data_IF_911296742967
#
_entry.id   IF_911296742967
#
_cell.length_a   1.000
_cell.length_b   1.000
_cell.length_c   1.000
_cell.angle_alpha   90.00
_cell.angle_beta   90.00
_cell.angle_gamma   90.00
#
_symmetry.space_group_name_H-M   'P 1'
#
loop_
_entity.id
_entity.type
_entity.pdbx_description
1 polymer ?
#
# COMPACT_ATOMS: atom_id res chain seq x y z
N UNK A 1 2.83 -31.65 -2.16
CA UNK A 1 2.14 -31.66 -0.65
C UNK A 1 1.78 -30.05 -1.18
N UNK A 2 0.11 -30.18 -1.78
CA UNK A 2 -1.03 -29.00 -1.44
C UNK A 2 -1.57 -28.51 -0.32
N UNK A 3 -0.64 -27.58 0.22
CA UNK A 3 -0.98 -26.97 1.85
C UNK A 3 -1.82 -25.80 0.95
N UNK A 4 -3.56 -26.63 1.63
CA UNK A 4 -4.65 -25.64 1.83
C UNK A 4 -4.13 -24.66 2.57
N UNK A 5 -4.56 -23.43 2.16
CA UNK A 5 -4.06 -21.75 3.09
C UNK A 5 -4.82 -22.22 4.11
N UNK A 6 -4.41 -21.86 5.38
CA UNK A 6 -4.87 -21.81 6.27
C UNK A 6 -6.12 -20.95 6.63
N UNK A 7 -7.14 -21.81 7.36
CA UNK A 7 -8.57 -20.80 7.40
C UNK A 7 -8.88 -19.75 7.42
N UNK A 8 -7.27 -18.95 8.00
CA UNK A 8 -7.55 -17.51 8.43
C UNK A 8 -6.61 -16.77 7.99
N UNK A 9 -6.33 -17.47 6.29
CA UNK A 9 -5.97 -16.58 4.94
C UNK A 9 -7.16 -16.33 4.23
N UNK A 10 -7.09 -14.80 4.45
CA UNK A 10 -8.17 -14.32 3.14
C UNK A 10 -7.27 -14.33 1.82
N UNK A 11 -5.94 -13.97 1.87
CA UNK A 11 -5.27 -13.77 0.45
C UNK A 11 -3.90 -13.94 0.70
N UNK A 12 -3.47 -14.06 -0.07
CA UNK A 12 -1.69 -14.13 -0.43
C UNK A 12 -1.72 -13.52 -1.65
N UNK A 13 -0.56 -12.41 -1.52
CA UNK A 13 0.08 -11.49 -2.75
C UNK A 13 1.78 -11.17 -3.09
N UNK A 14 1.99 -11.42 -3.59
CA UNK A 14 3.40 -11.48 -3.84
C UNK A 14 4.08 -10.39 -4.72
N UNK A 15 5.23 -9.78 -4.49
CA UNK A 15 5.85 -8.93 -5.27
C UNK A 15 6.60 -9.66 -5.81
N UNK A 16 7.79 -8.90 -7.24
CA UNK A 16 8.40 -9.14 -8.38
C UNK A 16 9.67 -9.96 -7.65
N UNK A 17 10.06 -9.61 -6.00
CA UNK A 17 11.20 -10.11 -5.74
C UNK A 17 10.84 -11.35 -4.69
N UNK A 18 9.56 -12.10 -4.60
CA UNK A 18 8.47 -12.91 -4.00
C UNK A 18 8.65 -12.87 -2.79
N UNK A 19 8.44 -11.32 -2.36
CA UNK A 19 8.42 -10.72 -0.72
C UNK A 19 6.65 -11.02 -0.93
N UNK A 20 6.17 -11.36 -0.01
CA UNK A 20 4.46 -11.56 0.47
C UNK A 20 3.85 -10.21 0.98
N UNK A 21 2.83 -10.17 0.74
CA UNK A 21 1.67 -9.57 1.37
C UNK A 21 0.73 -10.62 1.84
N UNK A 22 0.42 -10.83 3.38
CA UNK A 22 -0.65 -11.55 3.99
C UNK A 22 -1.54 -11.42 4.42
N UNK A 23 -2.82 -11.79 3.94
CA UNK A 23 -3.72 -11.21 4.16
C UNK A 23 -4.47 -11.88 5.63
N UNK A 24 -4.82 -11.74 6.56
CA UNK A 24 -5.51 -12.67 7.92
C UNK A 24 -6.73 -12.60 8.33
N UNK A 25 -8.08 -12.95 8.36
CA UNK A 25 -8.76 -13.12 9.47
C UNK A 25 -8.13 -13.10 10.61
N UNK A 26 -8.78 -11.94 11.57
CA UNK A 26 -8.74 -11.56 12.73
C UNK A 26 -9.90 -11.64 13.65
N UNK A 27 -9.54 -11.84 14.97
CA UNK A 27 -10.68 -11.47 15.67
C UNK A 27 -11.27 -10.24 15.56
N UNK A 28 -11.65 -9.42 14.61
CA UNK A 28 -12.56 -8.43 14.29
C UNK A 28 -13.78 -8.25 15.36
N UNK A 29 -13.42 -6.59 15.98
CA UNK A 29 -14.61 -6.21 16.51
C UNK A 29 -16.52 -6.69 15.75
N UNK A 30 -17.43 -6.94 16.77
CA UNK A 30 -18.78 -7.01 16.06
C UNK A 30 -18.58 -5.56 15.06
N UNK A 31 -19.53 -6.00 13.94
CA UNK A 31 -20.20 -4.92 13.09
C UNK A 31 -18.58 -4.41 11.70
N UNK A 32 -18.10 -5.21 11.85
CA UNK A 32 -16.86 -5.24 11.00
C UNK A 32 -17.25 -5.53 9.67
N UNK A 33 -17.01 -4.34 8.49
CA UNK A 33 -17.10 -4.82 6.96
C UNK A 33 -16.64 -5.79 6.29
N UNK A 34 -15.62 -5.29 6.75
CA UNK A 34 -13.71 -5.85 6.00
C UNK A 34 -13.37 -6.96 6.91
N UNK A 35 -13.02 -8.47 5.88
CA UNK A 35 -12.88 -9.67 6.52
C UNK A 35 -11.16 -9.83 7.30
N UNK A 36 -10.58 -8.74 7.30
CA UNK A 36 -9.24 -8.40 7.42
C UNK A 36 -8.67 -6.99 7.98
N UNK A 37 -8.08 -6.48 8.92
CA UNK A 37 -7.21 -5.24 9.01
C UNK A 37 -5.77 -4.97 9.43
N UNK A 38 -5.57 -5.99 9.26
CA UNK A 38 -3.76 -6.69 9.26
C UNK A 38 -3.34 -6.70 7.98
N UNK A 39 -2.41 -6.60 7.51
CA UNK A 39 -1.23 -6.90 6.63
C UNK A 39 0.09 -7.30 7.03
N UNK A 40 0.06 -8.64 6.92
CA UNK A 40 2.17 -9.12 7.23
C UNK A 40 2.55 -8.96 5.81
N UNK A 41 3.77 -7.90 5.86
CA UNK A 41 4.46 -7.48 5.09
C UNK A 41 5.93 -8.39 5.10
N UNK A 42 6.17 -9.17 4.10
CA UNK A 42 7.84 -9.34 4.12
C UNK A 42 8.50 -8.42 3.64
N UNK A 43 9.32 -8.05 4.34
CA UNK A 43 10.69 -6.88 4.06
C UNK A 43 11.69 -7.13 3.65
N UNK A 44 12.00 -8.86 3.62
CA UNK A 44 13.37 -8.84 3.25
C UNK A 44 13.85 -9.35 4.46
N UNK A 45 15.21 -10.27 4.55
CA UNK A 45 15.68 -10.32 5.78
C UNK A 45 15.38 -11.12 6.81
N UNK A 46 14.57 -11.78 6.51
CA UNK A 46 13.44 -13.23 6.94
C UNK A 46 12.80 -12.57 8.10
N UNK A 47 12.29 -10.95 7.99
CA UNK A 47 11.54 -10.09 8.99
C UNK A 47 10.51 -9.99 8.27
N UNK A 48 9.24 -9.81 9.09
CA UNK A 48 7.96 -9.48 8.74
C UNK A 48 7.26 -8.44 9.95
N UNK A 49 7.24 -7.35 8.92
CA UNK A 49 6.26 -6.21 9.44
C UNK A 49 4.54 -6.66 9.55
N UNK A 50 3.97 -6.00 10.45
CA UNK A 50 2.82 -6.22 10.60
C UNK A 50 1.94 -4.96 10.19
N UNK A 51 1.03 -4.37 9.61
CA UNK A 51 0.74 -2.99 9.19
C UNK A 51 -1.12 -3.52 9.94
N UNK A 52 -1.41 -2.43 10.21
CA UNK A 52 -3.00 -2.08 10.10
C UNK A 52 -3.49 -0.99 9.39
N UNK A 53 -4.66 -1.32 8.67
CA UNK A 53 -5.16 -0.82 7.71
C UNK A 53 -6.70 -0.77 8.29
N UNK A 54 -7.39 0.11 7.28
CA UNK A 54 -8.82 0.55 7.51
C UNK A 54 -9.35 1.19 6.25
N UNK A 55 -10.75 0.81 5.99
CA UNK A 55 -11.69 1.80 5.30
C UNK A 55 -11.85 2.96 6.35
N UNK A 56 -11.96 4.33 5.43
CA UNK A 56 -12.57 5.42 6.03
C UNK A 56 -12.88 5.99 7.20
N UNK A 57 -14.64 4.56 7.04
CA UNK A 57 -15.85 5.17 7.85
C UNK A 57 -16.23 4.61 9.05
N UNK A 58 -15.49 3.92 9.83
CA UNK A 58 -15.70 3.52 10.98
C UNK A 58 -14.30 4.17 11.99
N UNK A 59 -15.24 5.10 12.67
CA UNK A 59 -14.69 6.23 13.76
C UNK A 59 -13.79 5.79 14.87
N UNK A 60 -12.43 5.90 14.55
CA UNK A 60 -11.36 5.64 15.72
C UNK A 60 -9.91 6.16 15.52
N UNK A 61 -9.69 6.50 16.69
CA UNK A 61 -8.47 7.38 16.50
C UNK A 61 -7.13 6.73 16.86
N UNK A 62 -7.40 5.27 16.27
CA UNK A 62 -6.63 4.03 16.12
C UNK A 62 -5.85 4.58 15.09
N UNK A 63 -4.26 4.52 15.28
CA UNK A 63 -3.40 3.44 14.85
C UNK A 63 -3.47 3.20 13.78
N UNK A 64 -4.12 3.32 12.52
CA UNK A 64 -4.66 2.68 11.47
C UNK A 64 -4.16 3.52 10.02
N UNK A 65 -3.70 2.95 9.17
CA UNK A 65 -3.26 3.49 8.02
C UNK A 65 -4.41 3.18 6.73
N UNK A 66 -5.41 4.46 7.04
CA UNK A 66 -6.51 4.01 5.57
C UNK A 66 -5.78 4.08 4.50
N UNK A 67 -6.87 3.81 3.52
CA UNK A 67 -6.66 4.34 2.35
C UNK A 67 -6.23 5.02 1.72
N UNK A 68 -6.93 6.12 1.87
CA UNK A 68 -6.47 7.73 1.95
C UNK A 68 -5.50 7.60 2.14
N UNK A 69 -4.37 7.47 3.42
CA UNK A 69 -2.81 7.78 3.69
C UNK A 69 -2.00 7.18 2.52
N UNK A 70 -2.38 5.69 2.35
CA UNK A 70 -1.48 5.08 1.63
C UNK A 70 -1.93 5.11 0.14
N UNK A 71 -2.86 5.49 -0.20
CA UNK A 71 -2.72 6.29 -2.02
C UNK A 71 -1.69 7.38 -1.89
N UNK A 72 -1.91 8.22 -0.79
CA UNK A 72 -1.04 9.33 -1.06
C UNK A 72 0.81 9.13 -0.56
N UNK A 73 0.96 8.25 0.46
CA UNK A 73 1.99 7.74 0.50
C UNK A 73 2.88 7.44 -0.69
N UNK A 74 1.90 6.73 -1.48
CA UNK A 74 2.56 5.26 -2.54
C UNK A 74 2.82 6.69 -3.02
N UNK A 75 1.53 8.07 -3.94
CA UNK A 75 1.66 8.69 -4.84
C UNK A 75 2.91 9.53 -4.70
N UNK A 76 3.53 9.91 -3.37
CA UNK A 76 4.43 10.85 -3.26
C UNK A 76 5.68 10.23 -3.25
N UNK A 77 5.74 8.69 -3.12
CA UNK A 77 6.74 7.54 -3.54
C UNK A 77 7.08 7.49 -5.27
N UNK A 78 5.88 7.28 -5.93
CA UNK A 78 6.04 7.33 -7.29
C UNK A 78 6.47 8.33 -7.85
N UNK A 79 6.25 9.55 -7.40
CA UNK A 79 6.54 11.31 -7.71
C UNK A 79 7.91 11.19 -7.74
N UNK A 80 8.77 10.86 -6.51
CA UNK A 80 9.72 10.99 -6.31
C UNK A 80 10.77 9.69 -7.32
N UNK A 81 10.06 8.74 -7.21
CA UNK A 81 10.66 7.80 -8.71
C UNK A 81 10.54 8.54 -9.95
N UNK A 82 9.61 9.06 -10.04
CA UNK A 82 9.46 10.02 -11.23
C UNK A 82 10.59 10.98 -11.48
N UNK A 83 10.91 11.65 -10.76
CA UNK A 83 11.89 13.09 -10.33
C UNK A 83 13.37 11.83 -10.52
N UNK A 84 13.64 11.30 -9.69
CA UNK A 84 14.86 10.39 -10.00
C UNK A 84 14.99 10.11 -11.28
N UNK A 85 14.24 9.52 -11.74
CA UNK A 85 13.89 8.37 -13.05
C UNK A 85 12.81 8.70 -14.07
N UNK A 86 12.65 9.95 -14.81
CA UNK A 86 11.64 10.13 -15.92
C UNK A 86 10.96 8.63 -15.78
N UNK A 87 9.87 8.25 -15.94
CA UNK A 87 9.03 7.20 -16.12
C UNK A 87 7.77 7.34 -16.32
N UNK A 88 7.38 7.68 -17.60
CA UNK A 88 5.75 7.19 -17.91
C UNK A 88 4.86 6.80 -16.75
N UNK A 89 5.44 5.30 -16.71
CA UNK A 89 4.80 4.27 -15.40
C UNK A 89 4.70 4.90 -14.42
N UNK A 90 5.74 5.55 -13.58
CA UNK A 90 5.63 6.18 -12.36
C UNK A 90 4.89 7.30 -12.11
N UNK A 91 4.32 7.89 -13.10
CA UNK A 91 3.77 9.24 -13.32
C UNK A 91 2.10 8.71 -13.49
N UNK A 92 1.89 8.43 -14.59
CA UNK A 92 0.59 7.35 -14.13
C UNK A 92 0.28 6.47 -13.10
N UNK A 93 1.11 5.89 -12.26
CA UNK A 93 0.58 5.53 -10.84
C UNK A 93 0.53 6.65 -10.07
N UNK A 94 1.37 7.32 -9.88
CA UNK A 94 0.90 8.74 -9.14
C UNK A 94 -0.68 9.40 -9.51
N UNK A 95 -0.55 9.24 -10.53
CA UNK A 95 -1.88 9.70 -11.16
C UNK A 95 -3.13 9.30 -10.80
N UNK A 96 -3.42 8.13 -10.65
CA UNK A 96 -4.35 7.33 -9.97
C UNK A 96 -4.10 6.94 -8.57
N UNK A 97 -3.57 7.12 -8.24
CA UNK A 97 -3.19 7.22 -6.86
C UNK A 97 -3.53 8.58 -6.39
N UNK A 98 -3.40 9.81 -6.96
CA UNK A 98 -3.98 11.06 -6.37
C UNK A 98 -5.60 11.12 -6.87
N UNK A 99 -5.80 10.75 -7.94
CA UNK A 99 -7.87 10.66 -8.70
C UNK A 99 -8.39 9.20 -7.60
N UNK A 100 -7.81 8.37 -7.03
CA UNK A 100 -7.92 7.45 -5.70
C UNK A 100 -8.18 8.30 -4.64
N UNK A 101 -7.37 8.94 -4.37
CA UNK A 101 -7.10 9.63 -2.88
C UNK A 101 -8.25 10.86 -2.76
N UNK A 102 -8.42 12.08 -3.97
CA UNK A 102 -9.91 12.45 -4.00
C UNK A 102 -11.17 11.78 -3.76
N UNK A 103 -10.68 10.32 -4.54
CA UNK A 103 -12.44 10.17 -4.61
C UNK A 103 -12.90 9.35 -3.45
N UNK A 104 -11.59 9.03 -2.46
CA UNK A 104 -11.86 9.10 -1.17
C UNK A 104 -12.48 10.18 -0.04
N UNK A 105 -11.58 11.34 -0.43
CA UNK A 105 -11.75 12.46 0.01
C UNK A 105 -13.54 12.65 -0.32
N UNK A 106 -14.01 12.96 -1.04
CA UNK A 106 -15.40 13.13 -1.63
C UNK A 106 -16.29 12.22 -0.94
N UNK A 107 -15.91 10.79 -0.73
CA UNK A 107 -16.82 10.33 0.27
C UNK A 107 -17.17 11.01 1.33
N UNK A 108 -19.11 10.85 1.89
CA UNK A 108 -19.15 11.48 2.85
C UNK A 108 -19.15 10.89 4.59
N UNK A 109 -19.05 11.66 5.45
CA UNK A 109 -18.51 10.33 6.90
C UNK A 109 -16.98 10.50 7.20
N UNK A 110 -16.33 11.05 5.88
CA UNK A 110 -14.71 10.73 6.10
C UNK A 110 -14.26 11.99 6.77
N UNK A 111 -13.51 11.96 8.23
CA UNK A 111 -12.81 12.88 8.91
C UNK A 111 -11.81 13.02 7.99
N UNK A 112 -11.21 14.56 8.38
CA UNK A 112 -9.42 15.21 7.33
C UNK A 112 -8.57 14.08 8.01
N UNK A 113 -8.15 13.57 7.19
CA UNK A 113 -7.23 12.11 7.33
C UNK A 113 -5.53 13.20 7.94
N UNK A 114 -5.09 12.44 9.04
CA UNK A 114 -3.97 13.18 9.75
C UNK A 114 -2.66 13.17 8.81
N UNK A 115 -2.21 14.18 8.56
CA UNK A 115 -0.44 14.49 7.48
C UNK A 115 -0.04 12.76 8.12
N UNK A 116 0.40 12.12 6.33
CA UNK A 116 1.81 11.15 6.65
C UNK A 116 2.84 12.47 7.01
N UNK A 117 3.52 11.75 7.95
CA UNK A 117 4.83 12.12 8.09
C UNK A 117 6.46 11.79 7.62
N UNK A 118 7.31 12.14 6.30
CA UNK A 118 8.10 11.36 5.65
C UNK A 118 9.23 11.53 6.58
N UNK A 119 10.06 10.68 7.18
CA UNK A 119 11.05 10.59 7.45
C UNK A 119 12.48 10.21 7.05
N UNK A 120 13.72 10.58 7.04
CA UNK A 120 14.46 9.97 6.26
C UNK A 120 15.04 8.77 7.27
N UNK A 121 15.41 7.87 6.42
CA UNK A 121 15.59 6.39 7.10
C UNK A 121 17.34 6.25 7.29
N UNK A 122 17.78 5.02 7.87
CA UNK A 122 18.84 4.74 8.44
C UNK A 122 20.21 4.49 7.26
N UNK A 123 19.31 3.14 6.11
CA UNK A 123 20.25 2.82 4.88
C UNK A 123 20.20 4.05 3.55
N UNK A 124 21.51 4.08 3.04
CA UNK A 124 21.61 4.59 2.04
C UNK A 124 20.33 4.59 0.94
N UNK A 125 20.05 5.93 0.35
CA UNK A 125 19.06 5.91 -0.68
C UNK A 125 19.09 6.66 -1.18
N UNK A 126 18.67 6.85 -2.61
CA UNK A 126 18.72 7.84 -3.81
C UNK A 126 17.17 8.62 -3.51
N UNK A 127 16.30 8.55 -2.35
CA UNK A 127 15.13 9.08 -2.29
C UNK A 127 15.30 9.71 -0.67
N UNK A 128 15.02 11.34 -0.19
CA UNK A 128 15.27 11.89 0.79
C UNK A 128 14.46 11.20 2.23
N UNK A 129 13.25 10.31 1.79
CA UNK A 129 12.63 9.61 2.64
C UNK A 129 12.37 8.28 2.52
N UNK A 130 12.80 7.36 3.75
CA UNK A 130 12.32 6.03 3.28
C UNK A 130 11.49 6.03 4.76
N UNK A 131 11.10 6.37 5.46
CA UNK A 131 10.00 6.33 6.37
C UNK A 131 8.99 6.69 6.64
N UNK A 132 7.72 6.54 6.39
CA UNK A 132 6.52 6.67 6.59
C UNK A 132 5.58 6.67 8.15
N UNK A 133 5.22 7.84 8.64
CA UNK A 133 4.43 7.76 9.68
C UNK A 133 3.05 8.24 10.01
N UNK A 134 2.46 7.39 10.77
CA UNK A 134 1.38 8.38 11.55
C UNK A 134 1.63 8.99 12.76
N UNK A 135 1.70 9.64 13.25
CA UNK A 135 1.51 10.59 14.27
C UNK A 135 3.36 10.39 15.17
N UNK A 136 3.30 10.31 16.07
CA UNK A 136 4.69 10.39 16.46
C UNK A 136 5.15 8.81 17.12
N UNK A 137 3.91 7.82 17.02
CA UNK A 137 4.90 6.91 17.55
C UNK A 137 5.35 6.06 16.67
N UNK A 138 6.14 4.67 17.46
CA UNK A 138 7.21 3.81 16.41
C UNK A 138 6.13 2.92 15.54
N UNK A 139 5.59 2.46 16.32
CA UNK A 139 4.43 1.05 15.97
C UNK A 139 3.48 1.55 14.54
N UNK A 140 3.55 2.30 14.53
CA UNK A 140 2.67 2.61 13.07
C UNK A 140 3.53 3.57 11.91
N UNK A 141 5.25 3.55 12.45
CA UNK A 141 6.14 3.70 11.29
C UNK A 141 5.61 2.60 10.03
N UNK A 142 6.14 2.52 8.80
CA UNK A 142 6.54 2.03 7.13
C UNK A 142 7.72 2.27 7.09
N UNK A 143 8.57 1.19 7.61
CA UNK A 143 10.30 1.38 6.88
C UNK A 143 9.73 0.51 5.18
N UNK A 144 9.97 1.69 4.49
CA UNK A 144 9.94 1.50 2.76
C UNK A 144 11.54 1.17 2.66
N UNK A 145 11.17 0.27 0.88
CA UNK A 145 12.55 -0.37 0.84
C UNK A 145 13.18 0.94 -0.18
N UNK A 146 14.22 1.22 0.45
CA UNK A 146 15.48 2.22 -0.40
C UNK A 146 15.35 1.79 -1.85
N UNK A 147 15.77 0.68 -2.02
CA UNK A 147 16.53 0.56 -3.15
C UNK A 147 15.02 0.56 -4.17
N UNK A 148 15.09 1.59 -5.29
CA UNK A 148 14.07 1.48 -6.42
C UNK A 148 14.03 0.30 -6.90
N UNK A 149 14.66 -0.66 -6.82
CA UNK A 149 14.45 -1.80 -7.12
C UNK A 149 13.64 -3.11 -6.89
N UNK A 150 13.23 -2.76 -5.43
CA UNK A 150 12.94 -3.59 -4.30
C UNK A 150 13.72 -4.91 -4.11
N UNK A 151 15.53 -4.81 -3.76
CA UNK A 151 16.42 -5.66 -3.69
C UNK A 151 16.67 -5.60 -2.68
N UNK A 152 16.69 -4.46 -1.59
CA UNK A 152 17.40 -4.08 -0.28
C UNK A 152 16.04 -4.44 0.79
N UNK A 153 15.96 -4.46 2.07
CA UNK A 153 15.22 -4.69 3.50
C UNK A 153 14.48 -3.27 3.16
N UNK A 154 13.03 -3.77 3.95
CA UNK A 154 12.02 -2.65 3.49
C UNK A 154 10.99 -3.17 2.88
N UNK A 155 9.43 -2.26 2.96
CA UNK A 155 8.69 -2.15 2.52
C UNK A 155 8.56 -2.16 0.95
N UNK A 156 8.28 -2.75 -0.26
CA UNK A 156 8.36 -2.46 -1.56
C UNK A 156 7.10 -1.48 -1.77
N UNK A 157 7.43 -0.58 -2.94
CA UNK A 157 5.78 0.51 -3.60
C UNK A 157 4.75 -0.78 -4.00
N UNK A 158 5.14 -1.90 -4.57
CA UNK A 158 4.35 -2.75 -5.16
C UNK A 158 3.73 -3.92 -3.57
N UNK A 159 4.70 -3.88 -2.83
CA UNK A 159 3.86 -4.23 -1.53
C UNK A 159 2.91 -3.87 -1.22
N UNK A 160 3.04 -2.52 -0.61
CA UNK A 160 2.01 -1.51 -0.42
C UNK A 160 1.04 -1.29 -1.21
N UNK A 161 1.02 -1.20 -2.36
CA UNK A 161 0.07 -1.22 -3.80
C UNK A 161 -0.88 -2.56 -3.85
N UNK A 162 -0.34 -4.15 -3.56
CA UNK A 162 -0.89 -5.04 -3.38
C UNK A 162 -2.19 -4.64 -1.63
N UNK A 163 -1.34 -4.09 -0.78
CA UNK A 163 -2.61 -4.03 0.17
C UNK A 163 -3.26 -2.73 -0.01
N UNK A 164 -3.02 -1.78 -0.85
CA UNK A 164 -4.23 -0.84 -1.12
C UNK A 164 -5.08 -1.62 -2.06
N UNK A 165 -5.14 -2.38 -3.45
CA UNK A 165 -5.74 -3.10 -4.02
C UNK A 165 -6.39 -3.85 -3.48
N UNK A 166 -5.71 -4.92 -2.28
CA UNK A 166 -6.55 -5.69 -1.31
C UNK A 166 -7.65 -4.83 -1.01
N UNK A 167 -7.32 -3.76 -0.37
CA UNK A 167 -8.51 -3.47 0.34
C UNK A 167 -9.50 -2.58 0.07
N UNK A 168 -9.33 -2.22 -1.06
CA UNK A 168 -10.12 -1.07 -2.14
C UNK A 168 -11.24 -2.56 -2.39
N UNK A 169 -10.51 -3.46 -3.19
CA UNK A 169 -11.19 -4.62 -3.78
C UNK A 169 -12.51 -5.20 -2.91
N UNK A 170 -12.27 -5.72 -1.73
CA UNK A 170 -12.80 -6.01 -0.46
C UNK A 170 -13.87 -5.28 0.00
N UNK A 171 -13.53 -4.20 0.31
CA UNK A 171 -14.10 -2.92 0.46
C UNK A 171 -15.49 -3.02 -0.88
N UNK A 172 -15.26 -2.91 -2.11
CA UNK A 172 -15.93 -2.34 -3.31
C UNK A 172 -16.85 -4.22 -3.07
N UNK A 173 -16.84 -5.30 -2.73
CA UNK A 173 -17.57 -6.48 -2.84
C UNK A 173 -18.23 -6.35 -1.73
N UNK A 174 -17.73 -5.63 -0.43
CA UNK A 174 -18.81 -5.75 1.00
C UNK A 174 -19.36 -4.43 0.93
N UNK A 175 -19.67 -3.27 -0.23
CA UNK A 175 -20.31 -2.56 -0.28
C UNK A 175 -20.87 -2.15 -1.50
N UNK A 176 -21.64 -3.06 -2.68
CA UNK A 176 -21.70 -2.84 -3.87
C UNK A 176 -22.64 -2.09 -4.11
N UNK A 177 -23.24 -1.15 -3.53
CA UNK A 177 -24.08 0.21 -4.14
C UNK A 177 -22.92 1.28 -3.84
N UNK A 178 -22.39 1.01 -3.65
CA UNK A 178 -21.17 2.32 -3.49
C UNK A 178 -20.05 2.44 -4.89
N UNK A 179 -20.52 3.44 -5.70
CA UNK A 179 -19.83 3.00 -7.07
C UNK A 179 -18.45 3.60 -7.22
N UNK A 180 -18.06 5.00 -5.70
CA UNK A 180 -17.01 5.63 -5.17
C UNK A 180 -16.15 4.45 -5.04
N UNK A 181 -16.49 3.10 -4.12
CA UNK A 181 -15.30 2.22 -3.98
C UNK A 181 -14.87 1.32 -5.04
N UNK A 182 -15.83 0.95 -6.09
CA UNK A 182 -15.78 0.01 -7.08
C UNK A 182 -14.57 1.23 -8.02
N UNK A 183 -14.37 2.29 -8.19
CA UNK A 183 -14.03 3.38 -9.14
C UNK A 183 -12.46 3.53 -8.08
N UNK A 184 -12.71 3.59 -7.13
CA UNK A 184 -11.30 3.54 -6.48
C UNK A 184 -10.60 2.35 -6.23
N UNK A 185 -10.98 1.10 -6.49
CA UNK A 185 -11.10 -0.10 -6.45
C UNK A 185 -10.26 -0.05 -7.97
N UNK A 186 -10.65 0.18 -9.00
CA UNK A 186 -10.01 0.18 -10.26
C UNK A 186 -8.77 1.31 -10.39
N UNK A 187 -8.81 2.46 -9.56
CA UNK A 187 -7.59 3.12 -9.79
C UNK A 187 -6.26 2.33 -9.29
N UNK A 188 -6.90 1.58 -7.83
CA UNK A 188 -5.81 1.39 -6.86
C UNK A 188 -4.68 -0.14 -8.02
N UNK A 189 -5.68 -1.04 -8.73
CA UNK A 189 -5.23 -2.17 -9.54
C UNK A 189 -4.50 -1.43 -10.62
N UNK A 190 -4.82 -0.28 -11.10
CA UNK A 190 -4.02 0.45 -12.51
C UNK A 190 -2.95 0.99 -12.13
N UNK A 191 -2.50 1.74 -10.61
CA UNK A 191 -1.92 2.13 -10.28
C UNK A 191 -0.43 0.70 -10.11
N UNK A 192 -1.04 -0.27 -9.31
CA UNK A 192 -0.41 -1.58 -8.74
C UNK A 192 -0.06 -2.05 -10.39
N UNK A 193 -0.68 -1.95 -11.61
CA UNK A 193 -0.22 -2.67 -12.83
C UNK A 193 0.75 -1.44 -13.70
N UNK A 194 0.63 -0.28 -13.15
CA UNK A 194 1.79 0.62 -13.72
C UNK A 194 3.56 0.56 -12.90
N UNK A 195 3.51 0.15 -11.87
CA UNK A 195 4.37 -0.26 -10.66
C UNK A 195 5.12 -1.41 -11.50
N UNK A 196 4.23 -2.66 -11.39
CA UNK A 196 4.72 -3.67 -12.13
C UNK A 196 5.28 -3.61 -13.37
N UNK A 197 4.23 -2.67 -14.11
CA UNK A 197 4.93 -2.39 -15.55
C UNK A 197 6.35 -1.68 -15.62
N UNK A 198 6.14 -0.81 -14.56
CA UNK A 198 7.92 -0.24 -14.30
C UNK A 198 9.42 -0.67 -14.24
N UNK A 199 8.88 -1.49 -12.73
CA UNK A 199 9.97 -3.12 -12.60
C UNK A 199 10.00 -3.71 -13.53
N UNK A 200 8.98 -4.47 -14.50
CA UNK A 200 9.56 -4.76 -15.75
C UNK A 200 10.63 -4.69 -16.74
N UNK A 201 10.40 -3.18 -17.05
CA UNK A 201 11.10 -2.25 -17.83
C UNK A 201 12.64 -2.27 -17.48
N UNK A 202 12.46 -1.88 -16.06
CA UNK A 202 13.81 -1.45 -15.09
C UNK A 202 14.75 -2.65 -15.23
N UNK A 203 14.14 -3.96 -15.02
CA UNK A 203 15.04 -5.37 -14.95
C UNK A 203 15.58 -5.46 -16.14
N UNK A 204 15.14 -5.29 -17.20
CA UNK A 204 15.13 -5.21 -19.01
C UNK A 204 16.40 -4.66 -19.48
N UNK A 205 16.83 -3.57 -18.69
CA UNK A 205 17.75 -2.32 -19.41
C UNK A 205 19.08 -3.28 -18.68
N UNK A 206 20.18 -3.83 -19.55
CA UNK A 206 21.33 -3.94 -19.18
C UNK A 206 22.15 -2.51 -18.44
N UNK A 207 22.99 -2.89 -17.31
CA UNK A 207 23.64 -2.16 -16.27
C UNK A 207 24.82 -1.27 -17.59
N UNK A 208 24.30 0.10 -17.97
CA UNK A 208 25.43 0.39 -18.81
C UNK A 208 26.64 0.28 -18.25
#
# INVERSE_FOLDING_TARGET
MTDAPHPDVVALRRDRAERYALFLRTNLPPGSVMPWWLARLDHGGGEVRTIRVRLDENAGRDECWTARELAHLLALRQQAEAKRRPSPMALQSAFHLLELGKMLDARSGTAAAPPVLLLPGAAPSPYAWTVAALGEQEDNRILLCPDPLGRQEGVSPELLLHVLDQLLADAALAFPADAVLGLASSHATTALRCEVARLAHQRRRPRP
#
